data_IF_045701870370
#
_entry.id   IF_045701870370
#
_cell.length_a   1.000
_cell.length_b   1.000
_cell.length_c   1.000
_cell.angle_alpha   90.00
_cell.angle_beta   90.00
_cell.angle_gamma   90.00
#
_symmetry.space_group_name_H-M   'P 1'
#
loop_
_entity.id
_entity.type
_entity.pdbx_description
1 polymer ?
#
# COMPACT_ATOMS: atom_id res chain seq x y z
N UNK A 1 -16.64 -4.45 21.47
CA UNK A 1 -15.66 -3.19 22.23
C UNK A 1 -13.85 -3.45 20.97
N UNK A 2 -13.63 -4.68 21.65
CA UNK A 2 -12.23 -4.92 21.48
C UNK A 2 -11.90 -5.55 19.86
N UNK A 3 -13.22 -6.07 18.65
CA UNK A 3 -13.12 -5.86 17.66
C UNK A 3 -12.81 -4.63 16.66
N UNK A 4 -13.37 -3.47 17.34
CA UNK A 4 -13.36 -2.45 16.87
C UNK A 4 -11.89 -2.04 16.96
N UNK A 5 -11.56 -2.02 18.30
CA UNK A 5 -10.53 -1.74 19.17
C UNK A 5 -8.85 -2.08 17.72
N UNK A 6 -9.62 -3.50 17.79
CA UNK A 6 -8.46 -4.51 16.61
C UNK A 6 -8.46 -3.58 15.36
N UNK A 7 -9.49 -3.45 14.86
CA UNK A 7 -9.05 -2.99 14.03
C UNK A 7 -8.83 -1.27 13.28
N UNK A 8 -9.01 -0.63 14.66
CA UNK A 8 -8.38 0.63 14.14
C UNK A 8 -6.65 0.84 14.80
N UNK A 9 -6.28 -0.70 15.13
CA UNK A 9 -5.12 -0.95 15.42
C UNK A 9 -4.13 -1.04 14.36
N UNK A 10 -5.00 -1.66 13.08
CA UNK A 10 -4.20 -1.98 12.14
C UNK A 10 -4.56 -1.11 11.26
N UNK A 11 -5.74 -0.57 10.91
CA UNK A 11 -5.92 1.13 9.98
C UNK A 11 -4.64 2.29 10.90
N UNK A 12 -4.11 1.80 11.76
CA UNK A 12 -3.00 2.87 12.32
C UNK A 12 -1.99 2.21 11.32
N UNK A 13 -1.24 1.05 11.29
CA UNK A 13 -0.68 0.22 10.76
C UNK A 13 -0.77 1.04 9.05
N UNK A 14 -1.87 1.06 8.83
CA UNK A 14 -1.96 1.26 7.50
C UNK A 14 -1.77 3.09 6.83
N UNK A 15 -1.43 3.77 8.12
CA UNK A 15 -1.17 5.29 8.02
C UNK A 15 0.28 5.02 7.79
N UNK A 16 1.13 4.08 8.79
CA UNK A 16 2.74 3.93 8.60
C UNK A 16 2.77 3.70 7.76
N UNK A 17 2.38 2.62 6.76
CA UNK A 17 3.13 2.16 5.75
C UNK A 17 2.95 2.96 4.65
N UNK A 18 1.51 4.02 4.54
CA UNK A 18 1.30 4.83 3.30
C UNK A 18 2.43 6.09 3.89
N UNK A 19 3.09 6.37 5.17
CA UNK A 19 4.06 7.32 5.62
C UNK A 19 5.46 6.93 5.05
N UNK A 20 5.83 5.29 5.19
CA UNK A 20 6.98 4.68 4.37
C UNK A 20 6.39 4.84 2.89
N UNK A 21 5.83 5.04 2.36
CA UNK A 21 5.50 4.86 0.88
C UNK A 21 5.80 6.40 0.52
N UNK A 22 5.00 7.27 1.26
CA UNK A 22 5.56 8.63 0.83
C UNK A 22 6.96 9.18 0.97
N UNK A 23 7.67 8.34 2.23
CA UNK A 23 9.33 8.66 2.56
C UNK A 23 9.97 7.96 1.53
N UNK A 24 9.58 7.04 0.24
CA UNK A 24 10.14 6.33 -0.30
C UNK A 24 10.29 7.44 -1.32
N UNK A 25 9.03 7.87 -1.90
CA UNK A 25 8.84 8.72 -2.94
C UNK A 25 9.72 9.89 -3.16
N UNK A 26 9.66 10.63 -1.47
CA UNK A 26 10.53 12.09 -1.62
C UNK A 26 11.47 12.52 -1.55
N UNK A 27 12.50 11.15 -1.12
CA UNK A 27 13.75 10.85 -0.42
C UNK A 27 14.61 11.18 -1.79
N UNK A 28 15.71 12.11 -1.22
CA UNK A 28 16.38 12.75 -2.01
C UNK A 28 17.45 11.88 -2.40
N UNK A 29 17.93 11.10 -1.26
CA UNK A 29 18.82 10.38 -0.91
C UNK A 29 18.99 8.94 -1.19
N UNK A 30 20.07 8.49 -1.83
CA UNK A 30 19.16 6.46 -2.08
C UNK A 30 19.60 5.90 -0.93
N UNK A 31 20.25 6.33 0.20
CA UNK A 31 19.91 5.86 1.42
C UNK A 31 18.58 5.67 2.04
N UNK A 32 18.35 6.95 1.81
CA UNK A 32 16.35 7.78 2.29
C UNK A 32 15.93 6.44 1.99
N UNK A 33 15.38 6.49 0.30
CA UNK A 33 14.68 5.87 -0.25
C UNK A 33 14.70 4.13 0.10
N UNK A 34 16.00 3.45 -0.11
CA UNK A 34 16.53 2.44 0.70
C UNK A 34 15.50 1.65 1.93
N UNK A 35 15.90 2.66 2.69
CA UNK A 35 15.59 2.62 4.51
C UNK A 35 14.14 2.26 4.30
N UNK A 36 13.48 4.11 3.66
CA UNK A 36 12.06 3.65 3.85
C UNK A 36 11.80 2.45 2.60
N UNK A 37 11.65 2.01 1.94
CA UNK A 37 11.56 0.46 1.15
C UNK A 37 11.62 -0.67 1.95
N UNK A 38 12.42 -0.32 2.84
CA UNK A 38 12.87 -1.86 3.29
C UNK A 38 11.93 -1.55 4.63
N UNK A 39 11.70 -0.16 5.59
CA UNK A 39 10.85 -0.70 6.51
C UNK A 39 8.90 -0.58 5.69
N UNK A 40 9.03 -0.23 4.86
CA UNK A 40 7.73 -0.60 3.93
C UNK A 40 7.51 -1.96 3.65
N UNK A 41 8.30 -2.80 3.35
CA UNK A 41 8.52 -4.03 3.14
C UNK A 41 8.17 -5.46 4.19
N UNK A 42 9.00 -4.65 4.98
CA UNK A 42 9.26 -5.36 6.65
C UNK A 42 7.56 -5.00 7.22
N UNK A 43 7.11 -3.99 6.85
CA UNK A 43 5.67 -3.80 7.76
C UNK A 43 4.86 -4.46 6.69
N UNK A 44 4.86 -4.78 5.80
CA UNK A 44 3.68 -5.63 4.60
C UNK A 44 3.73 -6.87 4.63
N UNK A 45 5.28 -7.13 5.27
CA UNK A 45 5.61 -8.45 5.88
C UNK A 45 4.80 -8.84 6.85
N UNK A 46 4.86 -7.88 7.97
CA UNK A 46 4.48 -8.32 9.23
C UNK A 46 2.50 -8.04 8.55
N UNK A 47 2.18 -7.46 8.03
CA UNK A 47 0.42 -7.40 7.76
C UNK A 47 0.50 -8.35 6.95
N UNK A 48 1.16 -9.30 6.31
CA UNK A 48 0.48 -10.71 5.93
C UNK A 48 0.69 -11.38 6.64
N UNK A 49 1.41 -11.59 8.13
CA UNK A 49 1.12 -12.89 9.14
C UNK A 49 0.28 -12.63 9.82
N UNK A 50 -0.61 -11.14 9.73
CA UNK A 50 -2.36 -11.61 10.63
C UNK A 50 -3.11 -11.58 9.56
N UNK A 51 -2.69 -11.44 8.23
CA UNK A 51 -4.37 -12.57 7.51
C UNK A 51 -4.31 -13.49 7.55
N UNK A 52 -5.73 -13.50 7.40
CA UNK A 52 -6.64 -15.25 7.50
C UNK A 52 -6.07 -15.80 6.55
N UNK A 53 -5.81 -17.42 6.09
CA UNK A 53 -5.09 -17.45 5.14
C UNK A 53 -6.02 -17.95 4.34
N UNK A 54 -7.25 -18.34 4.62
CA UNK A 54 -8.48 -18.47 3.54
C UNK A 54 -9.57 -17.99 2.74
N UNK A 55 -9.00 -17.02 2.94
CA UNK A 55 -10.19 -15.44 3.20
C UNK A 55 -10.04 -14.47 2.20
N UNK A 56 -10.68 -13.71 1.65
CA UNK A 56 -10.82 -12.85 0.27
C UNK A 56 -9.95 -11.55 1.21
N UNK A 57 -10.52 -11.35 2.75
CA UNK A 57 -10.24 -9.74 3.30
C UNK A 57 -9.54 -10.27 4.58
N UNK A 58 -8.97 -8.95 5.15
CA UNK A 58 -8.38 -9.16 5.84
C UNK A 58 -9.32 -9.80 7.78
N UNK A 59 -10.17 -9.45 7.32
CA UNK A 59 -11.37 -10.48 8.63
C UNK A 59 -12.19 -11.66 8.29
N UNK A 60 -11.63 -11.90 7.09
CA UNK A 60 -12.69 -13.31 6.46
C UNK A 60 -13.47 -12.50 5.52
N UNK A 61 -14.62 -13.59 5.51
CA UNK A 61 -15.58 -13.18 3.98
C UNK A 61 -16.10 -11.74 3.88
N UNK A 62 -16.22 -11.10 5.01
CA UNK A 62 -16.72 -9.35 5.05
C UNK A 62 -15.58 -8.38 4.83
N UNK A 63 -16.12 -7.79 3.88
CA UNK A 63 -15.09 -6.49 3.53
C UNK A 63 -15.62 -5.86 5.41
N UNK A 64 -14.60 -5.00 5.26
CA UNK A 64 -14.54 -4.21 6.56
C UNK A 64 -13.29 -2.65 6.34
N UNK A 65 -13.65 -1.64 7.55
CA UNK A 65 -12.81 -0.80 7.52
C UNK A 65 -11.89 -1.08 7.61
N UNK A 66 -11.08 -2.05 8.02
CA UNK A 66 -9.27 -1.89 7.52
C UNK A 66 -8.71 -2.38 6.34
N UNK A 67 -9.98 -3.47 5.51
CA UNK A 67 -9.75 -3.30 4.08
C UNK A 67 -9.83 -2.15 3.09
N UNK A 68 -10.79 -1.02 3.42
CA UNK A 68 -10.85 0.33 2.79
C UNK A 68 -9.43 0.99 3.30
N UNK A 69 -8.50 1.17 4.64
CA UNK A 69 -7.78 1.94 4.81
C UNK A 69 -6.64 1.30 4.16
N UNK A 70 -6.32 -0.14 3.72
CA UNK A 70 -5.34 -0.46 2.76
C UNK A 70 -5.08 -0.34 1.30
N UNK A 71 -6.55 -0.30 0.99
CA UNK A 71 -6.83 -0.12 -0.57
C UNK A 71 -6.02 1.14 -1.18
N UNK A 72 -5.87 2.50 -0.91
CA UNK A 72 -5.62 3.29 -1.88
C UNK A 72 -3.58 3.05 -1.56
N UNK A 73 -3.17 2.18 -0.35
CA UNK A 73 -1.77 1.62 -0.43
C UNK A 73 -1.55 1.11 -1.52
N UNK A 74 -2.15 -0.02 -1.80
CA UNK A 74 -2.23 -1.12 -2.77
C UNK A 74 -2.35 -0.06 -4.09
N UNK A 75 -3.42 0.29 -4.28
CA UNK A 75 -3.60 0.99 -5.25
C UNK A 75 -1.93 2.01 -6.31
N UNK A 76 -1.64 2.64 -4.76
CA UNK A 76 -0.43 3.34 -5.35
C UNK A 76 0.85 2.42 -5.61
N UNK A 77 0.83 1.21 -5.09
CA UNK A 77 2.26 0.58 -4.49
C UNK A 77 1.98 -0.37 -6.06
N UNK A 78 0.88 -0.28 -6.32
CA UNK A 78 0.67 -0.70 -7.79
C UNK A 78 0.69 0.05 -9.07
N UNK A 79 0.72 1.11 -9.03
CA UNK A 79 1.30 2.05 -10.02
C UNK A 79 3.08 2.42 -9.71
N UNK A 80 3.20 2.55 -8.63
CA UNK A 80 4.58 2.54 -8.84
C UNK A 80 5.27 1.22 -9.15
N UNK A 81 4.74 0.60 -9.18
CA UNK A 81 5.81 -0.86 -8.89
C UNK A 81 5.11 -1.34 -10.76
N UNK A 82 4.77 -0.66 -11.73
CA UNK A 82 4.15 -0.88 -12.99
C UNK A 82 5.22 -0.02 -13.50
N UNK A 83 5.45 1.32 -12.90
CA UNK A 83 6.43 2.64 -13.57
C UNK A 83 7.78 2.51 -13.32
N UNK A 84 8.16 2.27 -12.27
CA UNK A 84 9.47 1.73 -11.58
C UNK A 84 10.09 1.10 -10.76
N UNK A 85 9.09 -0.38 -11.20
CA UNK A 85 9.72 -1.55 -11.10
C UNK A 85 10.28 -1.55 -9.57
N UNK A 86 9.52 -1.35 -8.46
CA UNK A 86 10.33 -1.69 -7.28
C UNK A 86 10.58 -2.53 -6.75
N UNK A 87 10.53 -3.72 -7.26
CA UNK A 87 11.11 -5.59 -6.62
C UNK A 87 10.74 -5.54 -5.18
N UNK A 88 9.22 -4.83 -4.73
CA UNK A 88 9.18 -5.43 -3.42
C UNK A 88 8.50 -6.71 -3.61
N UNK A 89 9.07 -7.16 -2.44
CA UNK A 89 8.80 -8.47 -1.98
C UNK A 89 7.53 -8.93 -1.70
N UNK A 90 6.52 -8.89 -2.67
CA UNK A 90 4.71 -9.33 -1.77
C UNK A 90 4.65 -10.83 -1.72
N UNK A 91 4.44 -10.74 -0.78
CA UNK A 91 3.80 -12.14 -0.19
C UNK A 91 2.79 -12.97 -1.12
N UNK A 92 2.34 -13.99 -1.18
CA UNK A 92 1.56 -14.26 -2.31
C UNK A 92 0.31 -14.18 -1.15
N UNK A 93 -0.04 -14.33 -0.16
CA UNK A 93 -1.45 -13.93 0.56
C UNK A 93 -1.50 -12.26 0.94
N UNK A 94 -0.47 -11.69 0.60
CA UNK A 94 -0.43 -10.02 0.63
C UNK A 94 -1.03 -10.27 -0.71
N UNK A 95 -0.58 -10.94 -1.91
CA UNK A 95 -1.15 -10.19 -3.06
C UNK A 95 -2.61 -10.85 -2.84
N UNK A 96 -2.86 -12.42 -2.58
CA UNK A 96 -4.13 -12.56 -2.63
C UNK A 96 -5.47 -11.21 -2.59
N UNK A 97 -4.93 -10.49 -1.37
CA UNK A 97 -5.75 -9.86 -0.73
C UNK A 97 -5.67 -8.27 -1.44
N UNK A 98 -4.73 -7.62 -1.64
CA UNK A 98 -4.35 -7.11 -2.71
C UNK A 98 -5.49 -6.89 -3.96
N UNK A 99 -5.48 -7.67 -4.65
CA UNK A 99 -6.37 -8.60 -5.64
C UNK A 99 -7.23 -8.19 -5.31
N UNK A 100 -8.27 -9.02 -4.48
CA UNK A 100 -9.57 -8.74 -3.52
C UNK A 100 -10.19 -7.46 -3.36
N UNK A 101 -9.48 -6.59 -2.63
CA UNK A 101 -9.86 -5.35 -2.31
C UNK A 101 -9.67 -4.40 -3.87
N UNK A 102 -8.60 -4.45 -4.78
CA UNK A 102 -8.80 -3.98 -6.25
C UNK A 102 -9.63 -4.35 -6.96
N UNK A 103 -10.28 -5.37 -6.79
CA UNK A 103 -11.15 -5.68 -8.17
C UNK A 103 -13.01 -5.52 -7.61
N UNK A 104 -13.07 -5.01 -6.36
CA UNK A 104 -13.90 -4.41 -5.63
C UNK A 104 -14.84 -3.30 -6.17
N UNK A 105 -15.96 -3.06 -6.74
CA UNK A 105 -16.08 -2.03 -7.33
C UNK A 105 -16.62 -0.39 -6.44
N UNK A 106 -16.81 -0.86 -5.18
CA UNK A 106 -16.65 0.56 -4.21
C UNK A 106 -15.24 1.24 -3.83
N UNK A 107 -14.15 -0.01 -4.60
CA UNK A 107 -12.90 0.53 -4.46
C UNK A 107 -12.45 1.24 -5.64
N UNK A 108 -13.06 0.68 -7.11
CA UNK A 108 -12.95 0.98 -8.24
C UNK A 108 -13.86 2.54 -8.48
N UNK A 109 -14.63 2.51 -8.18
CA UNK A 109 -15.52 3.57 -8.18
C UNK A 109 -15.49 4.94 -6.89
N UNK A 110 -14.41 4.91 -6.33
CA UNK A 110 -14.41 5.49 -5.62
C UNK A 110 -12.83 6.40 -6.18
N UNK A 111 -12.56 5.77 -7.13
CA UNK A 111 -11.17 6.77 -7.38
C UNK A 111 -11.78 7.59 -8.53
N UNK A 112 -11.08 8.82 -8.97
CA UNK A 112 -11.41 9.93 -9.60
C UNK A 112 -10.35 9.41 -10.73
N UNK A 113 -10.96 9.89 -12.35
CA UNK A 113 -10.50 8.28 -13.12
C UNK A 113 -9.25 9.34 -13.56
N UNK A 114 -8.55 10.57 -13.83
CA UNK A 114 -7.53 10.87 -13.37
C UNK A 114 -6.56 10.69 -12.13
N UNK A 115 -6.65 10.18 -11.47
CA UNK A 115 -6.39 9.46 -10.33
C UNK A 115 -4.49 9.12 -10.43
N UNK A 116 -4.43 8.08 -11.16
CA UNK A 116 -2.70 7.90 -11.88
C UNK A 116 -2.20 9.04 -11.82
N UNK A 117 -2.76 9.51 -13.09
CA UNK A 117 -1.63 10.98 -13.85
C UNK A 117 -1.84 11.73 -12.33
N UNK A 118 -2.84 11.95 -11.43
CA UNK A 118 -2.08 13.30 -10.65
C UNK A 118 -1.83 12.63 -9.70
N UNK A 119 -1.36 11.64 -9.37
CA UNK A 119 -0.35 10.85 -8.49
C UNK A 119 0.93 10.81 -9.30
N UNK A 120 0.84 10.23 -10.30
CA UNK A 120 2.50 10.43 -10.91
C UNK A 120 3.00 11.86 -11.17
N UNK A 121 2.13 12.73 -11.66
CA UNK A 121 2.45 14.47 -11.33
C UNK A 121 3.03 14.46 -9.97
N UNK A 122 2.88 14.30 -8.85
CA UNK A 122 3.37 14.20 -7.19
C UNK A 122 4.23 13.70 -7.20
N UNK A 123 4.82 12.39 -7.57
CA UNK A 123 5.72 11.15 -7.67
C UNK A 123 6.64 12.21 -8.65
N UNK A 124 6.57 12.28 -9.86
CA UNK A 124 7.69 13.38 -10.53
C UNK A 124 8.23 14.42 -10.07
N UNK A 125 7.04 15.18 -9.38
CA UNK A 125 7.69 16.83 -8.79
C UNK A 125 7.96 16.28 -7.26
N UNK A 126 8.07 15.53 -6.48
CA UNK A 126 9.11 15.07 -5.78
C UNK A 126 10.18 15.32 -6.24
N UNK A 127 10.96 14.97 -7.41
CA UNK A 127 12.01 15.22 -7.64
C UNK A 127 12.88 14.17 -6.89
N UNK A 128 12.52 13.12 -6.09
CA UNK A 128 12.93 12.02 -5.54
C UNK A 128 14.06 11.33 -6.02
N UNK A 129 14.90 10.64 -4.96
CA UNK A 129 15.94 9.31 -5.93
C UNK A 129 15.08 8.52 -6.70
N UNK A 130 14.24 8.05 -6.45
CA UNK A 130 13.18 7.10 -7.23
C UNK A 130 12.46 8.19 -8.49
N UNK A 131 12.49 9.03 -9.30
CA UNK A 131 12.47 9.82 -9.83
C UNK A 131 13.75 9.79 -11.08
N UNK A 132 14.42 10.12 -10.10
CA UNK A 132 15.77 10.72 -11.27
C UNK A 132 16.66 9.49 -11.36
N UNK A 133 16.41 7.76 -10.94
CA UNK A 133 17.37 7.05 -10.73
C UNK A 133 16.85 5.74 -11.00
N UNK A 134 15.41 5.43 -11.15
CA UNK A 134 14.62 4.07 -11.76
C UNK A 134 14.15 4.77 -12.66
#
# INVERSE_FOLDING_TARGET
PLAKARQRAWMEVASELFSKQYQMIVSKEPSGFETAKQELQAGLDRVATALNTEEPFFNGHQFALVDVAFAPLFVRLGILEQVFNLNLQINPRLRTWSRALLAKDSVKNSMVANFEEVFMMFVKKSEGYLVNNL
#
